data_IF_517237450788
#
_entry.id   IF_517237450788
#
_cell.length_a   1.000
_cell.length_b   1.000
_cell.length_c   1.000
_cell.angle_alpha   90.00
_cell.angle_beta   90.00
_cell.angle_gamma   90.00
#
_symmetry.space_group_name_H-M   'P 1'
#
loop_
_entity.id
_entity.type
_entity.pdbx_description
1 polymer ?
#
# COMPACT_ATOMS: atom_id res chain seq x y z
N UNK A 1 -1.55 -14.26 -0.49
CA UNK A 1 -2.62 -13.55 -1.51
C UNK A 1 -2.29 -11.91 -1.52
N UNK A 2 -1.21 -12.15 -2.48
CA UNK A 2 -1.14 -10.36 -2.73
C UNK A 2 -1.15 -10.07 -4.30
N UNK A 3 -2.10 -8.72 -4.34
CA UNK A 3 -2.51 -8.14 -4.94
C UNK A 3 -1.77 -6.99 -5.89
N UNK A 4 -0.61 -6.89 -6.57
CA UNK A 4 0.06 -6.01 -7.13
C UNK A 4 -0.79 -5.55 -7.97
N UNK A 5 -1.23 -3.63 -7.58
CA UNK A 5 -1.81 -2.95 -8.82
C UNK A 5 -0.71 -2.28 -9.52
N UNK A 6 -0.73 -2.27 -10.70
CA UNK A 6 0.45 -1.62 -11.08
C UNK A 6 0.74 -0.23 -11.01
N UNK A 7 2.26 -0.23 -9.81
CA UNK A 7 2.40 0.75 -9.17
C UNK A 7 2.66 2.20 -9.91
N UNK A 8 1.49 2.81 -10.31
CA UNK A 8 1.46 4.26 -10.24
C UNK A 8 1.49 4.75 -8.56
N UNK A 9 2.67 5.13 -8.35
CA UNK A 9 3.06 6.25 -7.34
C UNK A 9 1.66 7.33 -7.08
N UNK A 10 1.28 6.93 -6.74
CA UNK A 10 -0.09 7.73 -6.39
C UNK A 10 0.49 8.42 -5.14
N UNK A 11 0.80 9.86 -5.57
CA UNK A 11 1.44 10.82 -4.86
C UNK A 11 0.17 11.47 -3.91
N UNK A 12 -0.21 10.76 -2.51
CA UNK A 12 -1.37 10.70 -1.44
C UNK A 12 -1.76 12.11 -1.94
N UNK A 13 -1.20 13.10 -2.76
CA UNK A 13 -2.05 14.41 -3.03
C UNK A 13 -3.38 14.29 -3.63
N UNK A 14 -3.25 13.21 -4.58
CA UNK A 14 -4.02 12.79 -6.18
C UNK A 14 -4.63 11.23 -4.99
N UNK A 15 -4.97 11.16 -4.39
CA UNK A 15 -5.76 9.70 -3.28
C UNK A 15 -6.85 10.93 -3.00
N UNK A 16 -8.05 10.22 -4.27
CA UNK A 16 -9.66 10.43 -3.28
C UNK A 16 -9.75 9.09 -2.76
N UNK A 17 -9.76 10.01 -1.53
CA UNK A 17 -10.49 8.64 -0.18
C UNK A 17 -11.93 9.00 -0.52
N UNK A 18 -12.47 7.39 -0.07
CA UNK A 18 -13.66 7.28 -0.44
C UNK A 18 -14.75 8.44 0.68
N UNK A 19 -13.98 9.41 1.00
CA UNK A 19 -14.76 10.13 2.57
C UNK A 19 -13.81 11.65 1.49
N UNK A 20 -14.76 12.64 1.65
CA UNK A 20 -14.41 14.03 1.42
C UNK A 20 -13.07 14.58 1.81
N UNK A 21 -12.48 14.23 3.12
CA UNK A 21 -11.31 14.80 3.84
C UNK A 21 -10.07 14.19 3.04
N UNK A 22 -9.16 15.46 2.61
CA UNK A 22 -7.46 15.29 2.55
C UNK A 22 -6.78 15.04 3.36
N UNK A 23 -5.55 14.27 3.65
CA UNK A 23 -4.31 13.84 4.46
C UNK A 23 -3.83 15.21 5.14
N UNK A 24 -3.78 15.98 6.17
CA UNK A 24 -2.86 16.93 6.79
C UNK A 24 -1.42 17.05 5.93
N UNK A 25 -0.57 17.56 5.01
CA UNK A 25 0.47 17.35 4.69
C UNK A 25 1.76 17.79 5.70
N UNK A 26 1.28 18.58 6.69
CA UNK A 26 2.09 18.79 7.80
C UNK A 26 2.09 17.45 8.67
N UNK A 27 1.19 16.21 8.69
CA UNK A 27 1.33 15.06 9.35
C UNK A 27 2.71 14.23 9.49
N UNK A 28 3.01 13.88 10.48
CA UNK A 28 4.14 13.03 10.74
C UNK A 28 4.38 12.30 9.50
N UNK A 29 3.31 11.24 9.74
CA UNK A 29 3.26 10.19 8.74
C UNK A 29 3.24 10.47 7.06
N UNK A 30 2.47 11.18 7.06
CA UNK A 30 2.76 12.01 5.27
C UNK A 30 4.12 12.28 5.34
N UNK A 31 5.13 12.87 5.86
CA UNK A 31 5.70 13.28 5.64
C UNK A 31 7.11 11.63 5.25
N UNK A 32 6.86 11.26 6.54
CA UNK A 32 7.95 9.92 6.39
C UNK A 32 7.18 8.99 5.18
N UNK A 33 5.90 8.80 5.04
CA UNK A 33 5.47 8.23 3.78
C UNK A 33 6.44 8.48 2.31
N UNK A 34 6.37 9.99 2.11
CA UNK A 34 7.65 10.90 1.12
C UNK A 34 9.05 10.13 0.79
N UNK A 35 9.68 10.06 2.14
CA UNK A 35 11.07 9.34 2.60
C UNK A 35 11.13 7.99 2.18
N UNK A 36 10.52 6.95 1.90
CA UNK A 36 10.28 5.62 1.87
C UNK A 36 10.49 5.31 0.76
N UNK A 37 11.18 4.09 -0.11
CA UNK A 37 11.17 3.39 -1.40
C UNK A 37 10.04 2.57 -1.26
N UNK A 38 8.93 2.90 -1.13
CA UNK A 38 7.75 1.60 -1.46
C UNK A 38 7.73 0.87 -2.53
N UNK A 39 8.26 1.02 -3.53
CA UNK A 39 8.44 0.16 -4.85
C UNK A 39 9.20 -1.37 -4.46
N UNK A 40 10.17 -0.62 -3.90
CA UNK A 40 11.42 -1.48 -3.26
C UNK A 40 10.92 -2.45 -2.16
N UNK A 41 10.09 -1.92 -1.04
CA UNK A 41 9.47 -2.44 -0.31
C UNK A 41 8.51 -3.23 -0.24
N UNK A 42 7.53 -2.82 -1.28
CA UNK A 42 6.41 -3.63 -1.95
C UNK A 42 6.78 -5.14 -2.40
N UNK A 43 7.81 -4.93 -3.93
CA UNK A 43 8.60 -6.11 -4.29
C UNK A 43 8.78 -7.21 -3.13
N UNK A 44 9.56 -6.86 -2.57
CA UNK A 44 10.00 -7.53 -1.26
C UNK A 44 9.20 -8.38 -0.35
N UNK A 45 8.39 -6.97 -0.27
CA UNK A 45 6.96 -7.84 0.39
C UNK A 45 6.08 -8.71 0.28
N UNK A 46 5.96 -8.66 -1.11
CA UNK A 46 4.88 -9.48 -2.17
C UNK A 46 5.65 -11.06 -2.03
N UNK A 47 6.67 -11.17 -2.11
CA UNK A 47 7.46 -11.92 -2.17
C UNK A 47 7.08 -13.34 -0.77
N UNK A 48 7.16 -12.40 0.31
CA UNK A 48 6.05 -13.33 1.16
C UNK A 48 5.06 -14.14 0.92
N UNK A 49 4.29 -13.66 0.07
CA UNK A 49 2.93 -14.36 -0.18
C UNK A 49 2.46 -15.45 -0.43
N UNK A 50 1.99 -16.64 -0.54
CA UNK A 50 1.71 -17.68 -1.23
C UNK A 50 1.12 -17.18 -2.56
N UNK A 51 1.51 -18.03 -3.40
CA UNK A 51 1.48 -18.03 -4.79
C UNK A 51 0.01 -18.70 -5.08
N UNK A 52 -0.27 -19.25 -4.47
CA UNK A 52 -2.17 -20.36 -4.72
C UNK A 52 -3.02 -19.29 -4.96
N UNK A 53 -3.37 -17.66 -4.67
CA UNK A 53 -3.86 -17.33 -4.91
C UNK A 53 -5.33 -17.32 -4.17
N UNK A 54 -4.57 -18.16 -2.54
CA UNK A 54 -5.65 -18.29 -1.74
C UNK A 54 -5.42 -17.66 -0.36
N UNK A 55 -6.02 -17.40 0.25
CA UNK A 55 -5.98 -16.71 1.67
C UNK A 55 -5.38 -18.26 2.51
N UNK A 56 -5.42 -17.91 4.18
CA UNK A 56 -5.30 -19.24 4.87
C UNK A 56 -7.02 -19.74 5.02
N UNK A 57 -7.25 -20.95 4.84
CA UNK A 57 -8.76 -21.92 4.74
C UNK A 57 -9.12 -21.09 6.42
N UNK A 58 -10.08 -20.56 6.07
CA UNK A 58 -10.92 -20.82 7.57
C UNK A 58 -11.02 -21.79 8.72
N UNK A 59 -10.78 -21.83 9.63
CA UNK A 59 -10.52 -22.32 11.01
C UNK A 59 -12.15 -23.26 10.63
N UNK A 60 -11.67 -24.17 11.35
CA UNK A 60 -13.29 -25.15 11.67
C UNK A 60 -14.06 -24.53 12.76
#
# INVERSE_FOLDING_TARGET
MYRQVEAKIVTQDNQELRFEGKLAQDNRWVKMSKLIPWTEFEEEYAQNFSAEGMGAPAKP
#
